data_IF_744891572803
#
_entry.id   IF_744891572803
#
_cell.length_a   1.000
_cell.length_b   1.000
_cell.length_c   1.000
_cell.angle_alpha   90.00
_cell.angle_beta   90.00
_cell.angle_gamma   90.00
#
_symmetry.space_group_name_H-M   'P 1'
#
loop_
_entity.id
_entity.type
_entity.pdbx_description
1 polymer ?
#
# COMPACT_ATOMS: atom_id res chain seq x y z
N UNK A 1 -23.74 8.27 4.11
CA UNK A 1 -22.25 8.67 4.34
C UNK A 1 -21.73 8.45 6.07
N UNK A 2 -21.34 7.55 6.89
CA UNK A 2 -21.20 8.30 8.18
C UNK A 2 -20.30 9.36 8.42
N UNK A 3 -20.39 10.72 9.22
CA UNK A 3 -19.70 11.60 9.44
C UNK A 3 -18.11 10.69 10.24
N UNK A 4 -16.92 10.81 9.50
CA UNK A 4 -15.53 10.57 9.73
C UNK A 4 -15.59 11.37 11.48
N UNK A 5 -15.21 10.75 12.25
CA UNK A 5 -15.08 11.48 13.46
C UNK A 5 -13.36 12.10 13.22
N UNK A 6 -12.89 12.92 13.13
CA UNK A 6 -11.65 13.76 13.01
C UNK A 6 -11.08 14.06 14.55
N UNK A 7 -10.26 12.99 14.91
CA UNK A 7 -9.55 13.50 16.54
C UNK A 7 -8.83 14.55 15.96
N UNK A 8 -8.80 15.96 16.41
CA UNK A 8 -8.54 17.35 16.54
C UNK A 8 -7.88 17.06 17.93
N UNK A 9 -6.59 17.88 17.81
CA UNK A 9 -6.01 18.51 18.95
C UNK A 9 -7.09 19.74 19.36
N UNK A 10 -6.94 20.49 20.55
CA UNK A 10 -7.05 21.46 21.14
C UNK A 10 -7.21 23.05 20.11
N UNK A 11 -5.57 23.03 19.29
CA UNK A 11 -5.61 23.42 18.51
C UNK A 11 -5.41 23.64 16.86
N UNK A 12 -5.95 22.35 16.46
CA UNK A 12 -6.95 22.35 15.66
C UNK A 12 -6.21 22.14 14.15
N UNK A 13 -4.67 21.45 15.14
CA UNK A 13 -3.35 20.84 14.11
C UNK A 13 -3.34 19.24 14.22
N UNK A 14 -3.76 18.81 13.07
CA UNK A 14 -3.84 17.25 12.90
C UNK A 14 -2.08 17.21 12.96
N UNK A 15 -1.81 16.05 14.18
CA UNK A 15 -0.57 15.48 13.99
C UNK A 15 -0.13 14.18 13.30
N UNK A 16 0.29 13.64 12.24
CA UNK A 16 0.55 12.87 11.63
C UNK A 16 1.65 12.83 11.28
N UNK A 17 2.40 12.10 13.04
CA UNK A 17 3.83 12.17 13.13
C UNK A 17 4.22 11.25 11.92
N UNK A 18 4.02 10.40 11.56
CA UNK A 18 4.86 9.41 10.83
C UNK A 18 5.37 10.17 9.48
N UNK A 19 4.19 11.42 9.05
CA UNK A 19 4.32 11.64 7.26
C UNK A 19 5.24 13.20 7.72
N UNK A 20 5.13 13.66 8.61
CA UNK A 20 5.89 15.18 9.61
C UNK A 20 6.86 15.41 10.24
N UNK A 21 7.21 13.86 11.25
CA UNK A 21 8.52 13.71 11.75
C UNK A 21 10.13 13.89 10.97
N UNK A 22 11.12 14.58 11.32
CA UNK A 22 12.10 15.04 10.79
C UNK A 22 13.11 13.30 10.88
N UNK A 23 12.77 12.47 12.13
CA UNK A 23 13.39 10.97 12.79
C UNK A 23 12.81 9.89 11.53
N UNK A 24 13.43 9.29 11.86
CA UNK A 24 13.28 7.92 11.11
C UNK A 24 12.19 6.46 12.25
N UNK A 25 11.95 7.47 13.18
CA UNK A 25 11.44 6.87 14.35
C UNK A 25 10.28 7.75 14.78
N UNK A 26 9.27 6.98 15.31
CA UNK A 26 8.46 7.76 16.22
C UNK A 26 7.83 6.66 17.18
N UNK A 27 7.58 8.13 18.63
CA UNK A 27 6.87 7.02 19.89
C UNK A 27 5.43 6.91 19.31
N UNK A 28 4.91 5.84 19.75
CA UNK A 28 4.02 5.04 19.57
C UNK A 28 3.03 4.63 20.40
N UNK A 29 2.17 5.26 21.28
CA UNK A 29 1.26 4.74 22.52
C UNK A 29 0.01 3.93 21.99
N UNK A 30 -0.93 3.15 22.84
CA UNK A 30 -2.07 2.45 22.18
C UNK A 30 -3.05 3.83 21.35
N UNK A 31 -2.97 4.74 21.65
CA UNK A 31 -3.97 6.21 20.93
C UNK A 31 -3.34 6.46 19.52
N UNK A 32 -2.28 7.03 20.05
CA UNK A 32 -1.37 7.57 18.83
C UNK A 32 -1.25 5.97 17.25
N UNK A 33 -0.75 5.17 18.38
CA UNK A 33 -0.67 4.15 16.82
C UNK A 33 -2.51 3.89 16.00
N UNK A 34 -3.28 3.85 17.24
CA UNK A 34 -4.66 3.75 16.55
C UNK A 34 -4.94 4.98 15.67
N UNK A 35 -4.27 6.19 15.69
CA UNK A 35 -4.73 7.28 14.50
C UNK A 35 -4.30 7.30 13.80
N UNK A 36 -2.51 6.90 13.79
CA UNK A 36 -1.77 6.65 12.51
C UNK A 36 -2.29 5.55 11.58
N UNK A 37 -2.94 4.22 12.41
CA UNK A 37 -3.33 3.28 11.57
C UNK A 37 -4.95 3.57 11.00
N UNK A 38 -5.27 4.31 11.57
CA UNK A 38 -6.46 5.09 11.22
C UNK A 38 -5.74 5.59 9.38
N UNK A 39 -4.99 6.45 9.82
CA UNK A 39 -4.13 7.81 8.58
C UNK A 39 -4.15 6.47 7.51
N UNK A 40 -3.36 5.69 7.66
CA UNK A 40 -3.18 4.46 6.50
C UNK A 40 -3.95 3.63 6.11
N UNK A 41 -5.20 3.56 6.47
CA UNK A 41 -6.53 2.90 5.85
C UNK A 41 -6.89 4.33 5.36
N UNK A 42 -7.63 5.65 5.61
CA UNK A 42 -8.18 6.70 5.17
C UNK A 42 -6.92 6.64 3.47
N UNK A 43 -5.94 6.81 3.53
CA UNK A 43 -4.90 6.79 2.25
C UNK A 43 -5.50 5.74 1.42
N UNK A 44 -5.02 4.38 2.35
CA UNK A 44 -5.92 3.66 1.27
C UNK A 44 -7.32 3.29 0.39
N UNK A 45 -8.21 3.64 0.94
CA UNK A 45 -9.45 3.66 0.76
C UNK A 45 -9.64 5.15 -0.68
N UNK A 46 -9.22 6.05 0.15
CA UNK A 46 -8.94 7.08 -1.06
C UNK A 46 -7.83 7.04 -1.96
N UNK A 47 -7.06 6.39 -2.29
CA UNK A 47 -6.06 6.30 -3.33
C UNK A 47 -5.72 4.74 -3.73
N UNK A 48 -5.79 4.10 -3.58
CA UNK A 48 -5.77 2.78 -4.15
C UNK A 48 -6.06 2.34 -5.03
N UNK A 49 -7.02 2.71 -5.66
CA UNK A 49 -7.65 3.18 -6.95
C UNK A 49 -6.91 3.92 -8.17
N UNK A 50 -6.62 4.81 -7.66
CA UNK A 50 -5.63 5.83 -8.62
C UNK A 50 -3.84 6.09 -8.29
N UNK A 51 -3.65 4.60 -7.62
CA UNK A 51 -2.17 4.64 -7.54
C UNK A 51 -1.95 4.86 -8.50
N UNK A 52 -0.59 5.18 -9.06
CA UNK A 52 -0.42 5.40 -10.47
C UNK A 52 -1.14 4.43 -12.12
N UNK A 53 -2.07 5.25 -11.73
CA UNK A 53 -3.31 5.55 -12.35
C UNK A 53 -3.17 6.59 -13.29
N UNK A 54 -2.38 6.17 -14.30
CA UNK A 54 -2.08 8.12 -14.80
C UNK A 54 -1.52 7.96 -16.38
N UNK A 55 -2.29 9.05 -17.37
CA UNK A 55 -1.98 8.52 -18.43
C UNK A 55 -0.61 8.97 -19.44
N UNK A 56 0.42 8.95 -18.04
CA UNK A 56 1.65 8.93 -19.11
C UNK A 56 2.06 7.28 -19.68
N UNK A 57 2.34 7.65 -20.87
CA UNK A 57 3.22 6.85 -20.98
C UNK A 57 3.98 5.93 -20.43
N UNK A 58 4.03 4.47 -19.75
CA UNK A 58 4.91 3.97 -19.24
C UNK A 58 5.82 3.38 -20.36
N UNK A 59 7.68 3.40 -19.33
CA UNK A 59 8.40 3.55 -20.33
C UNK A 59 9.48 3.18 -19.80
N UNK A 60 10.80 2.57 -20.35
CA UNK A 60 12.14 2.53 -19.60
C UNK A 60 12.61 3.57 -18.99
N UNK A 61 12.08 4.61 -19.05
CA UNK A 61 12.73 5.97 -18.66
C UNK A 61 11.10 6.23 -17.58
N UNK A 62 10.27 5.63 -17.27
CA UNK A 62 9.90 6.29 -15.84
C UNK A 62 10.80 6.13 -14.32
N UNK A 63 10.09 7.11 -13.99
CA UNK A 63 11.11 7.29 -12.12
C UNK A 63 11.17 5.33 -11.55
N UNK A 64 9.64 5.04 -11.53
CA UNK A 64 9.01 4.60 -10.91
C UNK A 64 9.56 2.84 -11.32
N UNK A 65 10.05 1.75 -10.62
CA UNK A 65 10.50 0.85 -11.62
C UNK A 65 9.57 -0.10 -11.41
N UNK A 66 8.82 -0.66 -10.85
CA UNK A 66 7.23 -1.35 -10.94
C UNK A 66 7.22 -0.81 -12.95
N UNK A 67 6.91 0.55 -12.66
CA UNK A 67 6.35 0.71 -14.16
C UNK A 67 7.01 0.65 -15.12
N UNK A 68 8.47 0.94 -15.02
CA UNK A 68 9.29 0.78 -15.85
C UNK A 68 9.34 -0.39 -16.58
N UNK A 69 9.57 -1.64 -16.09
CA UNK A 69 9.33 -3.30 -15.64
C UNK A 69 7.64 -3.48 -16.47
N UNK A 70 6.84 -3.36 -15.77
CA UNK A 70 5.60 -3.61 -16.63
C UNK A 70 4.73 -2.64 -17.63
N UNK A 71 5.90 -1.86 -18.14
CA UNK A 71 6.02 -1.62 -20.13
C UNK A 71 5.99 -2.14 -20.56
N UNK A 72 6.86 -3.65 -20.58
CA UNK A 72 7.18 -4.19 -21.84
C UNK A 72 7.50 -5.76 -21.57
N UNK A 73 7.64 -6.45 -22.31
CA UNK A 73 8.72 -7.59 -22.40
C UNK A 73 9.92 -7.70 -21.91
N UNK A 74 10.67 -8.52 -21.00
CA UNK A 74 9.35 -10.19 -20.24
C UNK A 74 8.37 -9.99 -19.36
N UNK A 75 8.55 -9.01 -18.87
CA UNK A 75 7.72 -8.32 -17.32
C UNK A 75 6.31 -8.27 -17.95
N UNK A 76 5.56 -8.26 -19.12
CA UNK A 76 4.42 -8.51 -19.54
C UNK A 76 4.31 -8.97 -20.84
N UNK A 77 3.24 -9.92 -21.03
CA UNK A 77 2.93 -11.02 -21.98
C UNK A 77 1.57 -10.19 -22.94
N UNK A 78 1.89 -10.27 -24.25
CA UNK A 78 0.27 -10.02 -25.04
C UNK A 78 0.42 -11.71 -25.05
N UNK A 79 -0.84 -12.35 -25.81
CA UNK A 79 -1.15 -13.19 -26.56
C UNK A 79 -2.43 -12.87 -27.21
N UNK A 80 -2.07 -12.35 -28.69
CA UNK A 80 -3.02 -12.25 -29.84
C UNK A 80 -3.30 -13.36 -30.20
N UNK A 81 -4.84 -14.40 -29.94
CA UNK A 81 -5.25 -15.47 -30.47
C UNK A 81 -5.63 -14.76 -32.20
N UNK A 82 -5.71 -15.67 -33.15
CA UNK A 82 -6.49 -15.52 -34.31
C UNK A 82 -7.29 -14.06 -34.13
N UNK A 83 -7.38 -13.36 -35.67
CA UNK A 83 -7.82 -12.17 -35.74
C UNK A 83 -9.25 -11.46 -35.31
N UNK A 84 -9.69 -12.50 -34.73
CA UNK A 84 -11.30 -12.64 -34.20
C UNK A 84 -11.34 -12.04 -32.65
N UNK A 85 -10.05 -12.44 -31.93
CA UNK A 85 -9.99 -12.65 -31.13
C UNK A 85 -9.44 -10.80 -30.08
N UNK A 86 -9.90 -10.85 -29.00
CA UNK A 86 -9.04 -9.35 -28.02
C UNK A 86 -7.53 -9.95 -27.41
N UNK A 87 -6.63 -9.36 -28.12
CA UNK A 87 -5.85 -9.37 -27.80
C UNK A 87 -5.65 -9.90 -25.60
N UNK A 88 -4.78 -10.72 -25.27
CA UNK A 88 -5.03 -10.94 -23.69
C UNK A 88 -3.38 -10.71 -23.27
N UNK A 89 -3.47 -9.83 -21.83
CA UNK A 89 -2.41 -9.61 -21.25
C UNK A 89 -1.76 -10.14 -20.01
N UNK A 90 -1.09 -10.53 -19.87
CA UNK A 90 -0.42 -11.39 -18.97
C UNK A 90 0.94 -11.20 -18.22
N UNK A 91 0.92 -11.16 -17.28
CA UNK A 91 2.10 -10.55 -16.21
C UNK A 91 3.09 -11.53 -16.39
N UNK A 92 4.57 -11.03 -16.68
CA UNK A 92 5.37 -12.43 -16.99
C UNK A 92 6.35 -13.34 -15.69
N UNK A 93 6.10 -13.89 -16.04
CA UNK A 93 6.27 -15.26 -14.67
C UNK A 93 7.68 -14.45 -14.11
N UNK A 94 8.76 -14.21 -14.35
CA UNK A 94 9.57 -13.23 -13.23
C UNK A 94 9.06 -12.11 -12.35
N UNK A 95 8.26 -11.31 -13.28
CA UNK A 95 7.38 -10.41 -12.02
C UNK A 95 6.45 -10.73 -11.49
N UNK A 96 6.10 -11.87 -11.65
CA UNK A 96 4.65 -12.64 -11.11
C UNK A 96 5.38 -13.32 -9.67
N UNK A 97 6.45 -13.93 -9.80
CA UNK A 97 7.23 -14.72 -9.02
C UNK A 97 7.66 -13.79 -7.52
N UNK A 98 8.41 -12.54 -8.26
CA UNK A 98 8.79 -11.13 -7.25
C UNK A 98 7.45 -10.14 -6.74
N UNK A 99 6.61 -10.04 -7.21
CA UNK A 99 5.06 -9.68 -6.98
C UNK A 99 4.53 -10.90 -5.81
N UNK A 100 4.57 -11.80 -6.05
CA UNK A 100 4.23 -12.97 -5.38
C UNK A 100 5.10 -12.84 -3.57
N UNK A 101 6.58 -13.23 -3.88
CA UNK A 101 7.34 -12.62 -2.78
C UNK A 101 6.70 -11.62 -2.09
N UNK A 102 6.90 -10.66 -3.13
CA UNK A 102 6.65 -9.09 -2.16
C UNK A 102 5.43 -9.13 -1.67
N UNK A 103 4.22 -9.89 -1.71
CA UNK A 103 2.55 -9.88 -1.17
C UNK A 103 2.73 -10.96 0.10
N UNK A 104 3.64 -12.23 0.16
CA UNK A 104 4.07 -13.12 0.87
C UNK A 104 4.41 -12.94 1.88
N UNK A 105 5.53 -11.82 1.30
CA UNK A 105 6.48 -10.90 2.84
C UNK A 105 5.19 -9.87 3.28
N UNK A 106 4.50 -9.31 3.02
CA UNK A 106 3.81 -8.23 3.54
C UNK A 106 2.45 -9.34 4.17
N UNK A 107 1.90 -10.03 4.03
CA UNK A 107 1.06 -10.90 4.71
C UNK A 107 2.03 -11.37 5.74
N UNK A 108 3.35 -11.70 6.03
CA UNK A 108 3.92 -12.21 6.65
C UNK A 108 4.31 -11.56 7.92
N UNK A 109 4.98 -10.27 7.79
CA UNK A 109 5.31 -8.90 8.46
C UNK A 109 3.61 -8.30 9.02
N UNK A 110 2.39 -8.40 8.69
CA UNK A 110 1.40 -8.14 9.42
C UNK A 110 0.75 -9.18 10.02
N UNK A 111 0.80 -10.47 9.51
CA UNK A 111 0.73 -11.36 10.63
C UNK A 111 1.24 -11.59 12.08
N UNK A 112 2.80 -11.25 11.37
CA UNK A 112 3.48 -11.19 12.86
C UNK A 112 3.03 -10.22 14.12
N UNK A 113 2.66 -9.22 13.61
CA UNK A 113 2.30 -7.95 14.08
C UNK A 113 1.14 -7.91 14.83
N UNK A 114 -0.02 -8.06 14.02
CA UNK A 114 -0.93 -8.85 14.56
C UNK A 114 -1.20 -9.69 15.33
N UNK A 115 -1.12 -11.08 15.26
CA UNK A 115 -0.82 -12.41 16.10
C UNK A 115 -2.35 -13.01 15.88
N UNK A 116 -3.05 -13.21 15.02
CA UNK A 116 -4.43 -13.52 15.08
C UNK A 116 -4.34 -14.94 15.80
N UNK A 117 -5.48 -15.42 16.08
CA UNK A 117 -5.84 -17.37 16.65
C UNK A 117 -5.14 -18.14 15.51
N UNK A 118 -4.31 -19.02 15.75
CA UNK A 118 -3.47 -19.82 14.75
C UNK A 118 -3.07 -18.92 13.93
N UNK A 119 -2.51 -18.37 13.99
CA UNK A 119 -1.39 -17.28 13.26
C UNK A 119 -0.09 -18.39 12.58
N UNK A 120 -0.24 -19.25 11.22
CA UNK A 120 1.38 -19.59 11.37
C UNK A 120 2.02 -18.67 9.86
N UNK A 121 3.28 -18.12 10.53
CA UNK A 121 4.10 -17.64 9.80
C UNK A 121 4.14 -18.45 8.46
N UNK A 122 3.99 -19.79 8.48
CA UNK A 122 4.41 -20.57 7.12
C UNK A 122 3.41 -20.63 6.02
N UNK A 123 2.11 -20.21 6.45
CA UNK A 123 0.68 -20.28 5.68
C UNK A 123 0.20 -19.19 5.57
N UNK A 124 1.14 -17.76 5.05
CA UNK A 124 0.36 -16.60 5.63
C UNK A 124 -1.14 -16.68 4.60
N UNK A 125 -0.90 -16.96 3.30
CA UNK A 125 -1.98 -16.61 2.84
C UNK A 125 -3.57 -17.56 3.57
N UNK A 126 -3.22 -18.39 4.47
CA UNK A 126 -4.20 -18.68 5.08
C UNK A 126 -5.35 -18.28 5.56
N UNK A 127 -6.48 -18.97 5.83
CA UNK A 127 -7.64 -17.56 6.22
C UNK A 127 -7.58 -17.01 8.12
N UNK A 128 -7.61 -15.99 8.54
CA UNK A 128 -7.21 -15.40 9.44
C UNK A 128 -8.14 -14.54 9.82
N UNK A 129 -8.04 -14.34 10.96
CA UNK A 129 -9.35 -13.20 11.79
C UNK A 129 -8.14 -12.31 11.73
N UNK A 130 -8.11 -11.57 11.02
CA UNK A 130 -7.55 -10.25 11.61
C UNK A 130 -7.74 -8.89 11.91
N UNK A 131 -9.56 -8.80 12.09
CA UNK A 131 -10.30 -7.97 11.87
C UNK A 131 -10.74 -7.82 13.37
N UNK A 132 -11.07 -8.92 14.15
CA UNK A 132 -11.53 -9.03 15.15
C UNK A 132 -10.27 -9.09 15.95
N UNK A 133 -8.87 -9.80 15.43
CA UNK A 133 -7.99 -9.38 16.86
C UNK A 133 -7.63 -8.15 16.44
N UNK A 134 -7.94 -7.34 15.93
CA UNK A 134 -7.66 -5.93 15.31
C UNK A 134 -8.40 -4.64 16.20
N UNK A 135 -9.44 -5.25 16.19
CA UNK A 135 -10.68 -4.60 17.29
C UNK A 135 -10.71 -4.92 18.55
N UNK A 136 -9.89 -5.78 19.28
CA UNK A 136 -9.94 -5.97 20.64
C UNK A 136 -8.68 -4.81 21.33
N UNK A 137 -7.99 -4.44 20.53
CA UNK A 137 -7.02 -3.42 20.56
C UNK A 137 -7.37 -2.31 19.94
N UNK A 138 -8.55 -1.86 19.20
CA UNK A 138 -9.16 -0.54 18.69
C UNK A 138 -8.65 -0.04 17.23
N UNK A 139 -7.25 -1.28 16.47
CA UNK A 139 -7.11 -1.00 15.22
C UNK A 139 -8.00 -1.15 14.40
N UNK A 140 -7.88 -0.37 13.18
CA UNK A 140 -8.13 -0.95 12.30
C UNK A 140 -8.08 -1.47 10.96
N UNK A 141 -9.02 -2.20 10.24
CA UNK A 141 -8.23 -3.17 9.41
C UNK A 141 -8.72 -2.74 7.95
N UNK A 142 -7.51 -3.17 7.04
CA UNK A 142 -8.00 -3.10 5.55
C UNK A 142 -8.32 -4.52 5.00
N UNK A 143 -9.26 -4.34 4.64
CA UNK A 143 -9.78 -5.37 4.05
C UNK A 143 -8.88 -5.89 2.59
N UNK A 144 -8.83 -7.40 2.69
CA UNK A 144 -7.69 -7.73 1.39
C UNK A 144 -8.67 -7.48 0.27
N UNK A 145 -7.92 -7.01 -0.95
CA UNK A 145 -8.59 -7.00 -2.20
C UNK A 145 -9.03 -8.18 -2.75
N UNK A 146 -10.17 -8.51 -3.58
CA UNK A 146 -10.87 -9.71 -3.90
C UNK A 146 -9.36 -10.61 -5.06
N UNK A 147 -8.28 -9.26 -5.50
CA UNK A 147 -7.76 -9.71 -6.43
C UNK A 147 -6.19 -9.65 -5.52
N UNK A 148 -5.88 -9.95 -4.87
CA UNK A 148 -4.91 -10.16 -3.64
C UNK A 148 -4.75 -11.50 -3.23
N UNK A 149 -4.31 -12.50 -4.30
CA UNK A 149 -4.65 -14.18 -4.20
C UNK A 149 -2.91 -14.37 -4.13
N UNK A 150 -2.74 -15.52 -3.40
CA UNK A 150 -2.23 -16.69 -3.49
C UNK A 150 -1.20 -17.20 -4.57
N UNK A 151 -1.98 -16.95 -5.43
CA UNK A 151 -2.09 -17.35 -7.05
C UNK A 151 -1.91 -15.88 -7.72
N UNK A 152 -0.49 -15.46 -7.99
CA UNK A 152 -0.45 -13.74 -8.19
C UNK A 152 -0.34 -13.97 -10.06
N UNK A 153 -1.68 -12.99 -10.78
CA UNK A 153 -1.95 -13.11 -11.95
C UNK A 153 -1.61 -13.90 -12.89
N UNK A 154 -2.34 -15.10 -12.65
CA UNK A 154 -2.22 -16.55 -13.40
C UNK A 154 -3.48 -16.34 -14.71
N UNK A 155 -4.20 -15.48 -14.41
CA UNK A 155 -5.34 -15.54 -15.33
C UNK A 155 -5.05 -14.19 -16.21
N UNK A 156 -5.34 -14.42 -17.80
CA UNK A 156 -5.27 -13.32 -18.56
C UNK A 156 -6.30 -11.73 -18.11
N UNK A 157 -5.56 -10.65 -18.68
CA UNK A 157 -6.62 -9.41 -18.57
C UNK A 157 -7.12 -8.89 -19.83
N UNK A 158 -8.01 -8.26 -19.89
CA UNK A 158 -8.93 -8.16 -21.42
C UNK A 158 -7.98 -6.83 -21.54
N UNK A 159 -7.76 -6.15 -20.73
CA UNK A 159 -6.36 -4.78 -21.18
C UNK A 159 -5.50 -4.87 -20.45
N UNK A 160 -4.16 -4.30 -21.02
CA UNK A 160 -3.60 -3.71 -20.32
C UNK A 160 -3.09 -3.05 -19.24
N UNK A 161 -4.11 -1.98 -19.77
CA UNK A 161 -4.92 -1.23 -18.26
C UNK A 161 -5.41 -1.72 -17.09
N UNK A 162 -6.34 -2.36 -17.52
CA UNK A 162 -6.37 -3.45 -16.47
C UNK A 162 -5.19 -4.51 -15.38
N UNK A 163 -5.03 -4.57 -16.19
CA UNK A 163 -3.37 -5.17 -15.69
C UNK A 163 -2.87 -4.16 -14.68
N UNK A 164 -2.60 -2.90 -15.26
CA UNK A 164 -1.34 -2.20 -14.71
C UNK A 164 -2.33 -1.82 -13.59
N UNK A 165 -3.55 -1.28 -13.27
CA UNK A 165 -4.98 -0.84 -12.03
C UNK A 165 -4.28 -1.64 -11.28
N UNK A 166 -4.87 -3.23 -11.47
CA UNK A 166 -5.23 -4.19 -10.15
C UNK A 166 -3.65 -4.43 -9.86
N UNK A 167 -1.94 -4.52 -10.47
CA UNK A 167 -1.26 -4.77 -10.05
C UNK A 167 -0.54 -3.77 -9.01
N UNK A 168 -0.84 -2.13 -8.76
CA UNK A 168 -0.35 -1.09 -8.63
C UNK A 168 -1.68 -1.01 -7.58
N UNK A 169 -2.93 -1.60 -7.54
CA UNK A 169 -3.65 -1.45 -6.35
C UNK A 169 -3.45 -2.68 -5.32
N UNK A 170 -2.94 -3.65 -5.83
CA UNK A 170 -2.37 -5.18 -5.06
C UNK A 170 -0.87 -4.59 -4.32
N UNK A 171 0.08 -3.89 -5.07
CA UNK A 171 1.22 -3.07 -4.51
C UNK A 171 0.62 -2.33 -3.21
N UNK A 172 0.17 -1.31 -3.65
CA UNK A 172 -0.32 0.01 -2.31
C UNK A 172 -1.27 -0.95 -1.43
N UNK A 173 -1.58 -1.94 -1.51
CA UNK A 173 -2.07 -2.81 -0.49
C UNK A 173 -1.11 -3.41 0.21
N UNK A 174 -0.27 -3.95 -0.46
CA UNK A 174 0.90 -5.01 0.43
C UNK A 174 2.35 -3.14 0.90
N UNK A 175 1.82 -2.17 0.47
CA UNK A 175 2.73 -1.62 1.06
C UNK A 175 1.76 -0.52 2.35
N UNK A 176 0.34 -0.40 2.29
CA UNK A 176 -0.27 -0.34 3.53
C UNK A 176 0.02 -1.19 4.66
N UNK A 177 0.06 -2.88 4.61
CA UNK A 177 -0.20 -3.70 5.16
C UNK A 177 1.49 -3.77 5.98
N UNK A 178 2.33 -3.01 5.15
CA UNK A 178 3.56 -3.08 5.98
C UNK A 178 4.05 -1.98 6.91
N UNK A 179 2.96 -0.78 6.45
CA UNK A 179 2.88 0.77 7.70
C UNK A 179 1.91 0.54 8.73
N UNK A 180 0.98 -0.80 8.44
CA UNK A 180 0.43 -0.86 9.68
C UNK A 180 0.96 -1.92 10.50
N UNK A 181 1.64 -2.67 9.96
CA UNK A 181 2.77 -3.68 10.67
C UNK A 181 3.77 -3.20 11.86
N UNK A 182 4.31 -1.70 11.36
CA UNK A 182 5.37 -1.44 12.01
C UNK A 182 4.40 -0.37 13.15
N UNK A 183 3.37 0.28 12.78
CA UNK A 183 2.86 0.82 13.53
C UNK A 183 2.46 0.12 14.86
N UNK A 184 1.24 -1.27 14.53
CA UNK A 184 1.15 -2.52 15.74
C UNK A 184 2.12 -2.74 15.94
N UNK A 185 3.46 -2.94 15.58
CA UNK A 185 4.63 -3.36 16.73
C UNK A 185 5.08 -2.76 17.66
N UNK A 186 5.14 -1.37 17.36
CA UNK A 186 4.99 -0.04 18.26
C UNK A 186 4.41 0.16 19.22
N UNK A 187 3.20 -0.61 19.21
CA UNK A 187 2.02 -0.51 19.80
C UNK A 187 1.95 -0.95 20.54
N UNK A 188 2.04 -2.01 20.36
CA UNK A 188 2.32 -3.70 21.20
C UNK A 188 3.78 -3.57 21.83
N UNK A 189 4.62 -3.01 21.44
CA UNK A 189 6.12 -2.97 22.20
C UNK A 189 6.69 -4.32 21.84
N UNK A 190 6.29 -4.89 20.73
CA UNK A 190 6.79 -6.03 19.63
C UNK A 190 8.20 -5.78 20.03
N UNK A 191 9.12 -6.27 20.30
CA UNK A 191 10.74 -5.75 20.83
C UNK A 191 11.10 -4.78 21.74
N UNK A 192 10.22 -4.40 22.73
CA UNK A 192 10.55 -4.02 24.19
C UNK A 192 10.65 -2.68 23.62
N UNK A 193 10.46 -2.14 22.57
CA UNK A 193 10.63 -0.79 22.14
C UNK A 193 9.53 -0.22 21.91
N UNK A 194 8.84 1.31 22.47
CA UNK A 194 7.30 1.80 21.75
C UNK A 194 7.71 2.85 20.63
N UNK A 195 8.48 2.50 19.59
CA UNK A 195 8.93 3.15 18.94
C UNK A 195 8.75 2.69 17.57
N UNK A 196 7.52 3.55 16.68
CA UNK A 196 7.54 2.42 14.53
C UNK A 196 9.01 3.13 14.31
N UNK A 197 9.50 2.42 13.49
CA UNK A 197 10.36 2.91 11.85
C UNK A 197 9.73 3.50 10.85
N UNK A 198 9.81 4.30 11.18
CA UNK A 198 8.34 5.58 10.16
C UNK A 198 9.31 5.42 9.27
N UNK A 199 10.43 4.95 8.67
CA UNK A 199 11.55 5.19 7.23
C UNK A 199 10.70 4.90 5.97
N UNK A 200 10.22 3.97 6.13
CA UNK A 200 9.37 3.30 5.24
C UNK A 200 7.75 3.85 4.88
N UNK A 201 7.38 4.45 6.03
CA UNK A 201 5.94 5.63 5.81
C UNK A 201 6.86 6.27 4.82
N UNK A 202 7.58 7.27 5.21
CA UNK A 202 8.07 8.84 4.77
C UNK A 202 8.83 8.04 3.72
N UNK A 203 9.38 7.38 3.45
CA UNK A 203 10.30 6.94 2.11
C UNK A 203 9.61 6.61 0.85
N UNK A 204 8.67 5.83 1.10
CA UNK A 204 7.82 5.03 0.23
C UNK A 204 7.04 6.13 -0.87
N UNK A 205 7.00 6.09 -2.10
CA UNK A 205 6.51 6.81 -3.25
C UNK A 205 5.03 6.76 -3.15
N UNK A 206 4.88 5.49 -2.84
CA UNK A 206 3.12 5.06 -3.47
C UNK A 206 2.42 6.21 -2.07
N UNK A 207 3.19 6.14 -0.78
CA UNK A 207 2.46 6.51 0.65
C UNK A 207 2.77 8.13 0.87
N UNK A 208 3.65 8.52 -0.01
CA UNK A 208 4.02 10.39 0.36
C UNK A 208 2.96 10.40 -0.66
N UNK A 209 2.93 9.85 -1.95
CA UNK A 209 1.60 10.09 -3.06
C UNK A 209 0.48 10.08 -2.55
N UNK A 210 -0.01 9.09 -1.85
CA UNK A 210 -1.10 9.32 -1.26
C UNK A 210 -1.48 10.36 -0.09
N UNK A 211 -0.17 10.45 0.75
CA UNK A 211 -0.72 11.42 1.81
C UNK A 211 -0.56 13.11 1.29
N UNK A 212 -0.06 12.85 -0.13
CA UNK A 212 -0.11 14.90 -0.49
C UNK A 212 -1.98 14.38 -1.29
N UNK A 213 -2.15 13.35 -1.84
CA UNK A 213 -3.71 13.56 -2.23
C UNK A 213 -4.32 13.91 -0.88
N UNK A 214 -4.32 13.00 -0.10
CA UNK A 214 -5.16 13.33 1.16
C UNK A 214 -5.25 14.79 1.70
N UNK A 215 -3.75 14.95 1.94
CA UNK A 215 -3.42 16.86 2.50
C UNK A 215 -4.03 17.65 1.20
N UNK A 216 -4.26 17.41 -0.23
CA UNK A 216 -5.14 18.13 -0.92
C UNK A 216 -6.69 18.29 -0.98
N UNK A 217 -6.83 16.89 -1.02
CA UNK A 217 -8.33 16.61 -0.34
C UNK A 217 -9.09 17.47 0.81
N UNK A 218 -7.83 17.53 1.83
CA UNK A 218 -7.98 18.50 3.11
C UNK A 218 -8.00 19.99 3.01
N UNK A 219 -7.95 20.27 1.54
CA UNK A 219 -7.17 21.71 2.14
C UNK A 219 -5.87 22.20 2.41
N UNK A 220 -5.09 20.95 3.16
CA UNK A 220 -3.96 21.36 4.03
C UNK A 220 -2.86 22.05 2.63
N UNK A 221 -1.72 22.41 3.13
CA UNK A 221 -0.90 22.97 2.10
C UNK A 221 0.14 21.70 2.01
N UNK A 222 0.60 21.81 0.50
CA UNK A 222 2.00 20.71 0.72
C UNK A 222 3.52 21.60 0.10
N UNK A 223 4.45 20.94 1.27
CA UNK A 223 5.36 22.40 1.27
C UNK A 223 6.73 21.86 0.43
N UNK A 224 6.16 20.67 -0.43
CA UNK A 224 7.26 19.92 -1.02
C UNK A 224 7.17 19.65 -2.41
N UNK A 225 7.84 20.36 -3.48
CA UNK A 225 7.21 19.66 -5.22
C UNK A 225 7.00 17.92 -5.13
N UNK A 226 6.09 17.67 -5.67
CA UNK A 226 5.80 15.91 -6.18
C UNK A 226 6.99 15.57 -6.88
N UNK A 227 7.55 14.35 -6.25
CA UNK A 227 8.35 13.53 -7.06
C UNK A 227 7.66 13.42 -8.90
N UNK A 228 6.71 13.57 -9.00
CA UNK A 228 5.65 13.59 -10.49
C UNK A 228 6.10 14.69 -11.09
N UNK A 229 6.01 16.00 -10.13
CA UNK A 229 5.74 17.55 -10.29
C UNK A 229 7.64 17.35 -11.19
N UNK A 230 8.63 16.99 -10.40
CA UNK A 230 10.24 16.61 -11.31
C UNK A 230 10.20 15.83 -12.27
N UNK A 231 8.78 14.94 -12.88
CA UNK A 231 8.72 14.07 -14.14
C UNK A 231 8.76 15.06 -15.48
N UNK A 232 7.73 16.05 -15.25
CA UNK A 232 6.87 16.95 -16.06
C UNK A 232 8.42 18.23 -16.55
N UNK A 233 9.53 17.85 -15.93
CA UNK A 233 10.70 18.48 -16.31
C UNK A 233 12.09 17.78 -16.95
N UNK A 234 11.44 17.08 -18.08
CA UNK A 234 12.42 16.53 -18.96
C UNK A 234 11.68 16.97 -20.80
#
# INVERSE_FOLDING_TARGET
MPAMSMASTPDGVYYLPAFTTYRNDIPILPGTGIIEANHICDLYYLYANRHNDHCSPYSERHPDPLERRIHAYPDIEVVTFEDEFPAQWYLGIDMAHALHGSYHHALQVFGDAVQPEGWNRHQPWAHYDYASKLAEIGFPYINRPINFTEVVYNFPFDTFHELQRIAHHNNFYAMCLNAMALIIDGAKCNHYTNLAHVGYIRGSPGLVSAHRFWCRMQGLPINDPSEDDLSDAA
#
